data_IF_486423734077
#
_entry.id   IF_486423734077
#
_cell.length_a   1.000
_cell.length_b   1.000
_cell.length_c   1.000
_cell.angle_alpha   90.00
_cell.angle_beta   90.00
_cell.angle_gamma   90.00
#
_symmetry.space_group_name_H-M   'P 1'
#
loop_
_entity.id
_entity.type
_entity.pdbx_description
1 polymer ?
#
# COMPACT_ATOMS: atom_id res chain seq x y z
N UNK A 1 -7.20 15.61 -8.78
CA UNK A 1 -7.84 15.16 -7.27
C UNK A 1 -7.52 14.29 -6.48
N UNK A 2 -6.93 13.21 -6.62
CA UNK A 2 -6.51 12.18 -5.21
C UNK A 2 -5.23 12.84 -4.37
N UNK A 3 -4.31 13.47 -5.25
CA UNK A 3 -3.18 14.23 -4.26
C UNK A 3 -3.57 15.42 -3.82
N UNK A 4 -4.58 16.39 -4.57
CA UNK A 4 -5.18 17.63 -3.60
C UNK A 4 -5.66 17.15 -2.54
N UNK A 5 -6.91 16.47 -2.28
CA UNK A 5 -7.60 15.87 -1.20
C UNK A 5 -7.03 15.41 -0.05
N UNK A 6 -5.45 14.68 -0.66
CA UNK A 6 -4.45 13.97 0.65
C UNK A 6 -3.87 15.11 1.33
N UNK A 7 -3.31 16.29 0.38
CA UNK A 7 -2.76 16.94 1.22
C UNK A 7 -3.72 18.42 1.75
N UNK A 8 -4.73 18.39 1.79
CA UNK A 8 -5.87 19.08 2.36
C UNK A 8 -6.00 18.54 3.69
N UNK A 9 -6.42 16.73 3.64
CA UNK A 9 -6.09 16.48 4.79
C UNK A 9 -4.97 16.19 5.92
N UNK A 10 -3.73 15.92 5.49
CA UNK A 10 -2.71 15.21 5.88
C UNK A 10 -2.65 15.82 7.40
N UNK A 11 -3.09 17.20 7.78
CA UNK A 11 -2.84 17.08 9.02
C UNK A 11 -3.89 16.66 9.88
N UNK A 12 -4.88 16.06 9.73
CA UNK A 12 -5.75 15.59 9.98
C UNK A 12 -5.18 13.96 10.35
N UNK A 13 -4.98 13.54 9.67
CA UNK A 13 -4.16 12.18 9.79
C UNK A 13 -3.30 11.73 11.34
N UNK A 14 -3.00 12.80 12.45
CA UNK A 14 -2.69 12.31 13.41
C UNK A 14 -1.41 12.19 13.67
N UNK A 15 -0.70 12.28 12.73
CA UNK A 15 0.62 11.18 12.31
C UNK A 15 1.58 12.64 11.91
N UNK A 16 2.78 13.18 12.28
CA UNK A 16 3.46 14.26 11.97
C UNK A 16 4.21 13.64 10.82
N UNK A 17 4.64 12.69 10.33
CA UNK A 17 5.66 11.59 9.72
C UNK A 17 4.62 11.64 8.51
N UNK A 18 3.33 11.57 8.57
CA UNK A 18 2.37 11.38 7.21
C UNK A 18 2.06 12.40 6.61
N UNK A 19 2.48 13.56 7.76
CA UNK A 19 1.74 15.39 7.24
C UNK A 19 2.85 15.67 6.34
N UNK A 20 4.80 15.40 7.01
CA UNK A 20 5.55 15.92 6.43
C UNK A 20 5.87 15.32 5.06
N UNK A 21 5.64 13.67 4.80
CA UNK A 21 5.76 12.99 3.99
C UNK A 21 5.00 13.43 2.55
N UNK A 22 4.04 13.83 2.92
CA UNK A 22 2.56 14.51 1.85
C UNK A 22 3.15 15.56 1.39
N UNK A 23 3.65 16.47 2.25
CA UNK A 23 3.96 18.03 1.99
C UNK A 23 4.99 18.07 1.43
N UNK A 24 6.09 16.85 1.67
CA UNK A 24 7.41 16.78 0.56
C UNK A 24 7.35 16.23 -0.61
N UNK A 25 6.38 15.67 -0.85
CA UNK A 25 6.20 14.63 -2.10
C UNK A 25 5.33 14.82 -3.12
N UNK A 26 3.69 15.43 -2.19
CA UNK A 26 2.44 15.65 -2.65
C UNK A 26 2.61 17.58 -3.00
N UNK A 27 2.40 18.04 -4.26
CA UNK A 27 2.38 19.36 -4.52
C UNK A 27 0.94 19.52 -5.00
N UNK A 28 -0.58 20.35 -4.89
CA UNK A 28 -1.45 20.86 -5.52
C UNK A 28 -1.18 21.31 -6.79
N UNK A 29 -2.03 19.94 -7.54
CA UNK A 29 -2.14 20.66 -9.06
C UNK A 29 -0.74 20.14 -9.75
N UNK A 30 0.03 19.39 -8.81
CA UNK A 30 1.15 18.71 -9.62
C UNK A 30 1.26 17.12 -9.96
N UNK A 31 1.83 16.76 -10.79
CA UNK A 31 2.63 15.23 -10.88
C UNK A 31 3.35 14.95 -9.34
N UNK A 32 3.02 14.01 -8.67
CA UNK A 32 4.07 13.28 -8.01
C UNK A 32 5.72 12.82 -8.55
N UNK A 33 6.52 13.47 -8.32
CA UNK A 33 7.78 12.82 -9.26
C UNK A 33 7.69 11.91 -9.22
N UNK A 34 8.39 11.03 -7.92
CA UNK A 34 8.14 10.08 -7.58
C UNK A 34 7.38 8.88 -6.97
N UNK A 35 6.38 8.76 -7.47
CA UNK A 35 5.00 8.48 -7.15
C UNK A 35 5.59 6.73 -6.28
N UNK A 36 6.44 5.70 -6.82
CA UNK A 36 6.69 4.61 -6.27
C UNK A 36 6.94 4.87 -4.96
N UNK A 37 8.28 5.74 -4.91
CA UNK A 37 8.95 5.95 -3.65
C UNK A 37 8.18 6.68 -2.71
N UNK A 38 7.37 7.58 -2.79
CA UNK A 38 5.84 7.62 -2.17
C UNK A 38 5.53 7.03 -1.29
N UNK A 39 4.57 6.24 -2.28
CA UNK A 39 3.73 4.93 -2.12
C UNK A 39 4.24 3.81 -1.01
N UNK A 40 5.95 3.56 -1.55
CA UNK A 40 6.53 3.37 -0.39
C UNK A 40 6.86 3.69 0.55
N UNK A 41 7.17 4.57 0.95
CA UNK A 41 7.25 5.15 2.41
C UNK A 41 5.49 5.41 3.03
N UNK A 42 5.04 6.18 2.43
CA UNK A 42 3.44 6.60 2.74
C UNK A 42 3.23 4.97 3.40
N UNK A 43 3.15 3.16 3.05
CA UNK A 43 2.62 2.45 3.10
C UNK A 43 3.35 2.05 4.60
N UNK A 44 4.56 2.21 4.45
CA UNK A 44 5.63 2.07 5.59
C UNK A 44 5.07 2.97 7.19
N UNK A 45 5.41 4.18 6.82
CA UNK A 45 4.63 5.08 8.09
C UNK A 45 3.56 5.26 8.59
N UNK A 46 2.36 3.99 7.48
CA UNK A 46 0.89 4.10 8.12
C UNK A 46 0.91 2.70 8.66
N UNK A 47 1.74 1.61 8.37
CA UNK A 47 2.01 0.65 8.94
C UNK A 47 2.14 0.84 10.49
N UNK A 48 3.24 1.61 10.72
CA UNK A 48 3.56 2.70 11.70
C UNK A 48 2.95 3.16 13.21
N UNK A 49 2.23 4.29 12.11
CA UNK A 49 1.52 5.14 12.79
C UNK A 49 0.15 4.88 13.03
N UNK A 50 -0.48 4.17 12.79
CA UNK A 50 -1.81 3.17 12.97
C UNK A 50 -1.99 1.47 12.80
N UNK A 51 -0.65 0.87 13.72
CA UNK A 51 -0.73 -0.84 14.12
C UNK A 51 -2.21 -1.50 14.11
N UNK A 52 -2.92 -0.97 14.79
CA UNK A 52 -4.57 -1.42 15.03
C UNK A 52 -5.46 -1.33 13.62
N UNK A 53 -4.86 -0.58 12.98
CA UNK A 53 -5.77 -0.43 11.30
C UNK A 53 -5.34 -1.20 10.39
N UNK A 54 -4.01 -2.18 10.28
CA UNK A 54 -2.96 -2.80 9.79
C UNK A 54 -4.01 -3.66 9.49
N UNK A 55 -4.41 -4.61 9.72
CA UNK A 55 -5.78 -5.88 9.47
C UNK A 55 -6.57 -4.87 8.09
N UNK A 56 -6.90 -3.85 9.08
CA UNK A 56 -8.02 -2.82 8.35
C UNK A 56 -7.17 -2.71 6.59
N UNK A 57 -6.12 -2.10 6.95
CA UNK A 57 -5.43 -1.90 5.18
C UNK A 57 -5.17 -2.67 4.44
N UNK A 58 -4.99 -4.19 4.94
CA UNK A 58 -4.23 -5.31 4.21
C UNK A 58 -5.81 -5.70 3.64
N UNK A 59 -6.63 -5.71 3.87
CA UNK A 59 -8.27 -6.43 4.11
C UNK A 59 -8.72 -5.26 2.94
N UNK A 60 -8.86 -4.33 2.84
CA UNK A 60 -8.94 -2.95 1.72
C UNK A 60 -8.21 -3.06 0.76
N UNK A 61 -7.08 -3.38 0.32
CA UNK A 61 -6.09 -3.73 -0.39
C UNK A 61 -6.37 -4.79 -1.22
N UNK A 62 -6.79 -6.17 -0.25
CA UNK A 62 -7.14 -7.10 -0.91
C UNK A 62 -8.43 -6.86 -1.60
N UNK A 63 -9.46 -6.11 -1.28
CA UNK A 63 -10.98 -5.93 -1.95
C UNK A 63 -10.49 -5.11 -3.52
N UNK A 64 -9.54 -4.07 -3.42
CA UNK A 64 -8.96 -3.60 -4.45
C UNK A 64 -7.82 -4.32 -5.56
N UNK A 65 -7.91 -5.28 -4.87
CA UNK A 65 -7.39 -6.21 -6.19
C UNK A 65 -8.39 -6.74 -7.47
N UNK A 66 -9.87 -6.62 -7.44
CA UNK A 66 -10.56 -6.61 -7.92
C UNK A 66 -11.12 -5.60 -8.85
N UNK A 67 -10.46 -4.38 -8.65
CA UNK A 67 -11.24 -3.07 -8.90
C UNK A 67 -11.00 -3.36 -10.75
N UNK A 68 -11.59 -2.40 -11.25
CA UNK A 68 -12.02 -2.53 -12.99
C UNK A 68 -10.56 -1.65 -13.11
N UNK A 69 -10.08 -0.88 -12.59
CA UNK A 69 -8.80 -0.08 -12.53
C UNK A 69 -7.35 -0.95 -12.31
N UNK A 70 -6.76 -1.09 -13.68
CA UNK A 70 -5.47 -1.86 -13.55
C UNK A 70 -4.08 -1.39 -12.70
N UNK A 71 -4.42 0.39 -12.57
CA UNK A 71 -3.73 0.80 -11.78
C UNK A 71 -4.13 0.57 -10.23
N UNK A 72 -5.37 1.21 -10.12
CA UNK A 72 -5.91 0.52 -8.73
C UNK A 72 -5.23 -0.61 -8.27
N UNK A 73 -5.32 -1.82 -9.19
CA UNK A 73 -5.08 -3.02 -8.40
C UNK A 73 -3.24 -3.07 -8.25
N UNK A 74 -2.40 -2.82 -9.11
CA UNK A 74 -1.04 -2.51 -8.87
C UNK A 74 -0.57 -1.98 -7.95
N UNK A 75 -1.11 -0.53 -7.52
CA UNK A 75 -1.11 0.31 -6.46
C UNK A 75 -1.90 -0.47 -5.36
N UNK A 76 -2.40 -1.11 -5.13
CA UNK A 76 -2.77 -2.39 -3.84
C UNK A 76 -2.42 -3.19 -3.73
N UNK A 77 -1.35 -3.40 -4.55
CA UNK A 77 -0.69 -4.77 -4.62
C UNK A 77 0.81 -4.44 -4.06
N UNK A 78 1.35 -3.31 -4.60
CA UNK A 78 2.04 -2.42 -3.89
C UNK A 78 2.07 -2.23 -2.50
N UNK A 79 1.50 -1.60 -2.15
CA UNK A 79 0.96 -1.20 -0.66
C UNK A 79 0.47 -2.34 0.27
N UNK A 80 0.40 -3.80 0.03
CA UNK A 80 0.02 -4.63 0.30
C UNK A 80 1.29 -5.49 0.82
N UNK A 81 2.47 -5.41 -0.39
CA UNK A 81 3.38 -5.76 -0.08
C UNK A 81 4.72 -4.98 1.19
N UNK A 82 4.50 -3.50 1.19
CA UNK A 82 5.31 -2.53 1.43
C UNK A 82 4.31 -2.58 2.92
N UNK A 83 3.29 -2.84 3.22
CA UNK A 83 2.96 -2.38 4.44
C UNK A 83 2.91 -4.27 5.36
N UNK A 84 2.97 -5.48 4.36
CA UNK A 84 3.18 -6.37 5.55
C UNK A 84 4.78 -6.59 5.60
N UNK A 85 5.41 -6.82 4.34
CA UNK A 85 7.01 -6.45 4.33
C UNK A 85 7.74 -5.52 6.12
N UNK A 86 7.48 -4.87 6.55
CA UNK A 86 7.89 -4.18 7.39
C UNK A 86 7.24 -4.56 8.94
N UNK A 87 6.31 -5.25 8.93
CA UNK A 87 5.52 -5.80 10.12
C UNK A 87 6.44 -6.85 11.28
N UNK A 88 5.75 -6.13 12.66
CA UNK A 88 6.92 -7.15 13.57
C UNK A 88 6.17 -8.61 13.73
N UNK A 89 6.85 -9.46 14.46
CA UNK A 89 5.79 -11.00 14.05
C UNK A 89 4.40 -10.95 14.80
N UNK A 90 4.66 -9.85 16.10
CA UNK A 90 2.88 -9.77 16.97
C UNK A 90 2.10 -9.53 15.43
N UNK A 91 2.34 -8.33 14.85
CA UNK A 91 1.22 -7.56 14.25
C UNK A 91 1.16 -8.19 12.82
N UNK A 92 2.15 -9.08 12.43
CA UNK A 92 1.52 -10.36 11.13
C UNK A 92 0.88 -11.44 11.69
N UNK A 93 0.90 -11.59 12.87
CA UNK A 93 -0.05 -12.78 13.55
C UNK A 93 -1.55 -12.21 13.25
N UNK A 94 -1.94 -11.72 13.37
CA UNK A 94 -3.03 -10.46 13.23
C UNK A 94 -3.45 -10.71 11.75
N UNK A 95 -2.97 -10.86 10.98
CA UNK A 95 -3.56 -10.70 8.91
C UNK A 95 -3.10 -11.98 8.48
N UNK A 96 -4.48 -11.94 8.35
CA UNK A 96 -5.11 -13.61 7.62
C UNK A 96 -3.94 -14.06 6.34
N UNK A 97 -2.87 -14.43 6.38
CA UNK A 97 -1.63 -15.24 5.28
C UNK A 97 -2.37 -15.59 3.93
N UNK A 98 -3.32 -16.54 4.29
CA UNK A 98 -4.14 -17.31 3.08
C UNK A 98 -5.13 -16.59 2.51
N UNK A 99 -5.65 -15.59 2.99
CA UNK A 99 -6.54 -14.50 2.10
C UNK A 99 -5.45 -13.53 1.25
N UNK A 100 -4.51 -12.96 1.87
CA UNK A 100 -4.09 -12.18 1.03
C UNK A 100 -2.74 -12.56 0.28
N UNK A 101 -2.33 -14.12 0.62
CA UNK A 101 -1.26 -14.57 -0.29
C UNK A 101 -2.56 -15.42 -1.73
N UNK A 102 -3.69 -15.67 -1.19
CA UNK A 102 -4.92 -15.77 -2.22
C UNK A 102 -4.75 -14.75 -3.27
N UNK A 103 -5.17 -13.65 -3.11
CA UNK A 103 -5.61 -12.28 -3.63
C UNK A 103 -4.05 -11.89 -4.21
N UNK A 104 -3.26 -11.70 -3.74
CA UNK A 104 -1.60 -11.87 -4.81
C UNK A 104 -1.51 -12.55 -5.61
N UNK A 105 -2.16 -14.23 -5.68
CA UNK A 105 -1.95 -15.28 -6.77
C UNK A 105 -3.08 -14.99 -7.67
N UNK A 106 -4.20 -14.31 -7.21
CA UNK A 106 -4.75 -14.05 -8.44
C UNK A 106 -4.41 -13.25 -9.02
N UNK A 107 -3.53 -11.86 -8.63
CA UNK A 107 -2.83 -10.66 -9.35
C UNK A 107 -1.93 -11.21 -10.31
N UNK A 108 -0.99 -12.18 -9.85
CA UNK A 108 -0.45 -12.94 -10.60
C UNK A 108 -0.65 -13.46 -12.21
N UNK A 109 -2.00 -13.78 -12.07
CA UNK A 109 -2.59 -14.44 -13.93
C UNK A 109 -3.05 -12.85 -13.92
N UNK A 110 -2.84 -11.81 -13.36
CA UNK A 110 -3.88 -10.81 -14.03
C UNK A 110 -3.61 -10.56 -15.49
N UNK A 111 -4.61 -9.89 -16.30
CA UNK A 111 -4.50 -9.91 -17.58
C UNK A 111 -3.44 -8.87 -17.69
N UNK A 112 -3.26 -7.58 -17.17
CA UNK A 112 -2.33 -6.43 -17.22
C UNK A 112 -1.42 -7.07 -16.88
N UNK A 113 -0.37 -6.83 -17.78
CA UNK A 113 1.32 -7.07 -17.63
C UNK A 113 1.65 -5.61 -16.09
N UNK A 114 1.66 -4.54 -15.89
CA UNK A 114 1.86 -4.01 -15.28
C UNK A 114 1.35 -4.48 -13.48
N UNK A 115 0.23 -4.79 -13.69
CA UNK A 115 -0.21 -5.47 -12.21
C UNK A 115 0.24 -6.64 -12.32
N UNK A 116 0.85 -7.90 -12.63
CA UNK A 116 1.59 -9.05 -12.62
C UNK A 116 3.26 -8.52 -12.56
N UNK A 117 3.72 -7.59 -12.89
CA UNK A 117 5.25 -7.18 -12.45
C UNK A 117 4.97 -6.09 -11.12
N UNK A 118 3.72 -5.49 -10.67
CA UNK A 118 3.68 -5.01 -9.52
C UNK A 118 3.49 -5.97 -8.55
N UNK A 119 2.66 -6.54 -8.72
CA UNK A 119 2.75 -8.10 -7.53
C UNK A 119 3.73 -8.86 -7.56
N UNK A 120 4.47 -8.98 -8.38
CA UNK A 120 6.30 -9.94 -8.25
C UNK A 120 6.99 -9.16 -7.56
N UNK A 121 6.82 -7.96 -7.65
CA UNK A 121 7.54 -6.62 -6.29
C UNK A 121 7.17 -6.78 -5.39
N UNK A 122 5.82 -7.06 -5.08
CA UNK A 122 4.79 -6.87 -3.79
C UNK A 122 5.67 -8.44 -3.21
N UNK A 123 5.13 -9.29 -3.78
CA UNK A 123 5.60 -10.73 -3.11
C UNK A 123 6.93 -10.48 -2.61
N UNK A 124 8.27 -9.73 -3.42
CA UNK A 124 9.07 -9.89 -3.25
C UNK A 124 9.47 -8.70 -1.98
N UNK A 125 9.24 -8.31 -1.32
CA UNK A 125 9.09 -7.61 0.02
C UNK A 125 8.63 -8.63 1.05
N UNK A 126 8.17 -10.01 0.53
CA UNK A 126 7.29 -10.50 1.80
C UNK A 126 8.37 -11.71 1.80
N UNK A 127 9.52 -11.51 1.17
CA UNK A 127 10.23 -13.18 1.38
C UNK A 127 10.85 -13.01 3.25
N UNK A 128 9.96 -12.45 3.78
CA UNK A 128 10.65 -12.81 5.29
C UNK A 128 9.17 -12.60 6.10
N UNK A 129 8.39 -12.73 5.25
CA UNK A 129 6.44 -13.08 5.80
C UNK A 129 6.53 -14.81 5.67
N UNK A 130 7.07 -15.49 7.31
CA UNK A 130 6.81 -16.74 7.45
C UNK A 130 5.60 -16.77 8.32
#
# INVERSE_FOLDING_TARGET
>A
MCARCLVLVSSLLNSNRLTMLIDRDLKIDEQCHNYGQFLKEFSVILAFSFPDRINYYALNCNNYFKSASSRIRSNAAHMTGYLLGELTPELRSTVSKELIFAGLMLLLKDHDIDVRLSTARAISCLHRYT
#
